data_IF_394319203547
#
_entry.id   IF_394319203547
#
_cell.length_a   1.000
_cell.length_b   1.000
_cell.length_c   1.000
_cell.angle_alpha   90.00
_cell.angle_beta   90.00
_cell.angle_gamma   90.00
#
_symmetry.space_group_name_H-M   'P 1'
#
loop_
_entity.id
_entity.type
_entity.pdbx_description
1 polymer ?
#
# COMPACT_ATOMS: atom_id res chain seq x y z
N UNK A 1 9.29 -0.73 -5.05
CA UNK A 1 8.41 -0.85 -6.07
C UNK A 1 7.89 0.90 -6.31
N UNK A 2 7.57 0.74 -7.65
CA UNK A 2 7.43 2.57 -8.34
C UNK A 2 5.90 2.24 -8.34
N UNK A 3 5.96 3.47 -7.93
CA UNK A 3 4.29 4.29 -8.63
C UNK A 3 4.29 5.09 -9.27
N UNK A 4 3.85 5.55 -10.43
CA UNK A 4 4.00 6.39 -11.21
C UNK A 4 2.57 7.37 -11.46
N UNK A 5 2.92 8.74 -11.62
CA UNK A 5 1.88 9.28 -11.61
C UNK A 5 1.98 10.52 -12.59
N UNK A 6 1.09 10.81 -13.16
CA UNK A 6 0.80 12.35 -14.08
C UNK A 6 0.33 12.92 -13.71
N UNK A 7 0.78 14.52 -12.95
CA UNK A 7 0.32 15.59 -12.67
C UNK A 7 -0.79 16.48 -13.48
N UNK A 8 -1.66 17.30 -12.98
CA UNK A 8 -2.48 18.09 -13.92
C UNK A 8 -1.70 18.91 -14.78
N UNK A 9 -0.17 19.41 -14.46
CA UNK A 9 1.02 20.29 -15.59
C UNK A 9 1.35 19.27 -16.34
N UNK A 10 1.61 17.85 -16.82
CA UNK A 10 1.68 17.38 -17.33
C UNK A 10 2.90 16.35 -17.03
N UNK A 11 3.48 16.79 -16.05
CA UNK A 11 4.54 16.14 -14.99
C UNK A 11 4.61 15.02 -14.46
N UNK A 12 5.46 13.93 -15.21
CA UNK A 12 5.27 12.14 -14.55
C UNK A 12 6.48 12.89 -13.67
N UNK A 13 5.52 12.08 -12.50
CA UNK A 13 6.32 11.65 -11.16
C UNK A 13 6.44 10.05 -10.85
N UNK A 14 7.99 9.55 -10.08
CA UNK A 14 7.93 8.15 -9.86
C UNK A 14 8.28 8.45 -8.28
N UNK A 15 7.65 7.51 -7.56
CA UNK A 15 7.87 7.32 -6.19
C UNK A 15 8.25 6.18 -5.84
N UNK A 16 9.25 6.07 -5.29
CA UNK A 16 10.53 4.64 -4.88
C UNK A 16 9.74 4.43 -3.81
N UNK A 17 9.31 3.44 -3.51
CA UNK A 17 8.94 2.88 -1.69
C UNK A 17 9.70 1.06 -1.48
N UNK A 18 10.35 1.22 -0.77
CA UNK A 18 10.73 -0.16 0.50
C UNK A 18 9.91 -1.10 1.20
N UNK A 19 9.98 -2.28 0.95
CA UNK A 19 8.95 -2.92 2.19
C UNK A 19 9.26 -2.97 3.09
N UNK A 20 8.56 -2.68 4.09
CA UNK A 20 9.29 -2.35 5.26
C UNK A 20 9.20 -3.10 6.23
N UNK A 21 8.90 -4.57 6.16
CA UNK A 21 8.25 -6.07 6.45
C UNK A 21 7.34 -6.44 7.18
N UNK A 22 6.24 -5.31 6.94
CA UNK A 22 5.11 -5.29 7.81
C UNK A 22 4.30 -6.29 6.88
N UNK A 23 3.71 -7.72 7.22
CA UNK A 23 3.07 -8.09 6.21
C UNK A 23 1.59 -8.71 7.93
N UNK A 24 0.57 -8.68 7.08
CA UNK A 24 -1.11 -9.03 8.20
C UNK A 24 -1.26 -9.58 6.98
N UNK A 25 -2.77 -10.51 7.35
CA UNK A 25 -3.86 -10.99 6.84
C UNK A 25 -5.04 -10.43 7.84
N UNK A 26 -5.88 -9.64 7.83
CA UNK A 26 -6.62 -8.80 8.16
C UNK A 26 -7.86 -8.99 7.90
N UNK A 27 -9.33 -8.50 8.48
CA UNK A 27 -10.15 -8.52 8.01
C UNK A 27 -10.78 -7.64 7.17
N UNK A 28 -11.72 -7.72 5.64
CA UNK A 28 -11.61 -6.31 4.58
C UNK A 28 -12.06 -4.64 5.48
N UNK A 29 -12.35 -4.70 6.54
CA UNK A 29 -12.76 -3.65 7.11
C UNK A 29 -11.72 -3.03 7.82
N UNK A 30 -10.51 -3.69 8.44
CA UNK A 30 -9.60 -3.49 9.51
C UNK A 30 -9.30 -2.16 8.99
N UNK A 31 -9.16 -1.23 10.29
CA UNK A 31 -8.54 0.39 9.82
C UNK A 31 -6.99 0.09 9.69
N UNK A 32 -6.22 -0.82 9.94
CA UNK A 32 -4.70 -1.19 9.45
C UNK A 32 -4.62 -0.92 8.16
N UNK A 33 -5.76 -1.06 7.22
CA UNK A 33 -5.13 -1.09 5.76
C UNK A 33 -5.20 0.32 5.36
N UNK A 34 -6.19 1.52 6.09
CA UNK A 34 -5.90 2.45 5.81
C UNK A 34 -5.74 3.83 7.02
N UNK A 35 -5.39 3.48 7.90
CA UNK A 35 -4.82 4.15 9.32
C UNK A 35 -3.89 5.28 8.98
N UNK A 36 -3.90 6.33 9.27
CA UNK A 36 -3.12 7.39 8.69
C UNK A 36 -1.44 6.90 9.46
N UNK A 37 -0.51 7.16 8.78
CA UNK A 37 1.03 7.39 9.42
C UNK A 37 1.76 8.38 9.62
N UNK A 38 2.93 8.23 10.35
CA UNK A 38 3.45 9.77 10.18
C UNK A 38 4.24 10.11 9.61
N UNK A 39 4.47 8.88 8.87
CA UNK A 39 5.43 9.19 7.33
C UNK A 39 5.29 8.55 6.33
N UNK A 40 5.34 9.34 5.21
CA UNK A 40 4.32 8.51 3.86
C UNK A 40 4.86 7.04 3.72
N UNK A 41 3.49 6.16 3.88
CA UNK A 41 3.77 4.94 3.71
C UNK A 41 2.27 4.13 2.48
N UNK A 42 2.91 3.36 2.03
CA UNK A 42 1.95 2.60 0.87
C UNK A 42 1.77 1.26 1.10
N UNK A 43 0.52 1.55 1.42
CA UNK A 43 -0.42 -0.15 1.86
C UNK A 43 -0.56 -0.82 0.28
N UNK A 44 -0.25 -1.76 0.43
CA UNK A 44 -1.01 -2.86 -0.72
C UNK A 44 -1.88 -3.80 -0.17
N UNK A 45 -2.87 -4.03 -1.14
CA UNK A 45 -4.02 -4.47 -0.10
C UNK A 45 -4.58 -5.94 -1.46
N UNK A 46 -4.58 -6.85 -1.30
CA UNK A 46 -5.53 -7.68 -2.26
C UNK A 46 -6.41 -8.64 -1.32
N UNK A 47 -7.13 -9.54 -2.29
CA UNK A 47 -8.19 -10.50 -1.55
C UNK A 47 -7.48 -11.52 -0.87
N UNK A 48 -7.63 -12.31 0.46
CA UNK A 48 -7.33 -13.52 0.53
C UNK A 48 -8.39 -14.26 1.70
N UNK A 49 -8.14 -15.75 1.05
CA UNK A 49 -7.56 -16.65 0.32
C UNK A 49 -8.05 -16.33 -1.50
N UNK A 50 -6.98 -16.82 -2.08
CA UNK A 50 -7.62 -16.49 -3.78
C UNK A 50 -8.70 -17.24 -4.13
N UNK A 51 -9.72 -16.68 -4.40
CA UNK A 51 -10.90 -16.89 -5.43
C UNK A 51 -11.86 -16.22 -4.16
N UNK A 52 -11.60 -16.00 -2.91
CA UNK A 52 -12.97 -15.43 -2.07
C UNK A 52 -12.42 -14.04 -1.74
N UNK A 53 -13.04 -12.93 -0.80
CA UNK A 53 -12.85 -11.68 -0.56
C UNK A 53 -12.98 -11.63 0.63
N UNK A 54 -12.79 -12.48 1.53
CA UNK A 54 -12.73 -12.76 3.40
C UNK A 54 -12.04 -12.04 4.11
N UNK A 55 -10.90 -11.98 3.56
CA UNK A 55 -9.60 -11.36 4.13
C UNK A 55 -8.89 -10.30 3.36
N UNK A 56 -7.87 -9.57 4.05
CA UNK A 56 -6.73 -8.59 2.97
C UNK A 56 -5.66 -9.57 3.46
N UNK A 57 -4.67 -9.17 2.54
CA UNK A 57 -3.21 -9.96 2.63
C UNK A 57 -2.55 -8.75 2.27
N UNK A 58 -2.29 -7.66 3.16
CA UNK A 58 -1.53 -6.21 3.15
C UNK A 58 0.06 -6.73 3.76
N UNK A 59 1.06 -5.19 2.91
CA UNK A 59 1.87 -4.93 2.90
C UNK A 59 2.16 -3.84 2.78
N UNK A 60 3.22 -3.85 3.99
CA UNK A 60 3.47 -2.18 3.82
C UNK A 60 4.80 -1.62 3.61
N UNK A 61 4.84 -0.81 2.91
CA UNK A 61 5.88 0.25 2.37
C UNK A 61 6.45 1.14 2.56
N UNK A 62 7.72 1.97 2.54
CA UNK A 62 8.25 3.49 3.22
C UNK A 62 8.70 4.03 2.27
N UNK A 63 8.62 5.14 1.92
CA UNK A 63 9.14 6.11 0.49
C UNK A 63 11.01 5.78 0.96
N UNK A 64 10.80 5.80 -0.20
CA UNK A 64 12.86 5.83 -0.75
C UNK A 64 13.04 7.41 -0.85
N UNK A 65 13.99 8.09 0.14
CA UNK A 65 14.08 9.55 0.05
C UNK A 65 15.29 9.92 -1.06
#
# INVERSE_FOLDING_TARGET
>A
MDVKTVQKNGRAIVYHYKINGFKKIVSPDDPVIFENTSEPTLTLSTCWPLGTNFRRLIVKADLVK
#
